data_IF_548796072915
#
_entry.id   IF_548796072915
#
_cell.length_a   1.000
_cell.length_b   1.000
_cell.length_c   1.000
_cell.angle_alpha   90.00
_cell.angle_beta   90.00
_cell.angle_gamma   90.00
#
_symmetry.space_group_name_H-M   'P 1'
#
loop_
_entity.id
_entity.type
_entity.pdbx_description
1 polymer ?
#
# COMPACT_ATOMS: atom_id res chain seq x y z
N UNK A 1 -33.03 10.03 16.59
CA UNK A 1 -31.95 10.26 16.86
C UNK A 1 -30.89 9.45 17.59
N UNK A 2 -31.76 8.84 18.41
CA UNK A 2 -31.21 7.48 19.46
C UNK A 2 -30.43 6.17 18.99
N UNK A 3 -31.46 5.89 17.88
CA UNK A 3 -30.57 4.81 17.04
C UNK A 3 -29.50 5.06 16.19
N UNK A 4 -28.83 6.49 15.70
CA UNK A 4 -27.69 6.30 14.94
C UNK A 4 -26.54 6.45 16.41
N UNK A 5 -26.55 6.67 17.38
CA UNK A 5 -25.91 6.04 18.45
C UNK A 5 -25.05 4.84 18.88
N UNK A 6 -26.24 4.39 18.72
CA UNK A 6 -26.14 3.05 19.14
C UNK A 6 -25.18 2.37 17.88
N UNK A 7 -25.27 2.73 16.55
CA UNK A 7 -24.46 1.92 15.58
C UNK A 7 -23.21 2.51 15.84
N UNK A 8 -22.46 3.79 16.11
CA UNK A 8 -21.24 3.70 16.01
C UNK A 8 -20.18 3.29 17.31
N UNK A 9 -21.19 3.04 18.56
CA UNK A 9 -20.76 2.70 19.62
C UNK A 9 -20.47 0.61 19.63
N UNK A 10 -21.37 0.18 18.57
CA UNK A 10 -20.90 -0.89 18.11
C UNK A 10 -19.65 -1.44 17.06
N UNK A 11 -19.80 -0.29 16.25
CA UNK A 11 -18.12 -0.37 15.32
C UNK A 11 -16.84 -0.54 15.89
N UNK A 12 -16.76 0.62 16.89
CA UNK A 12 -15.54 0.59 18.02
C UNK A 12 -15.14 -0.61 18.85
N UNK A 13 -16.42 -1.09 19.44
CA UNK A 13 -16.20 -2.44 20.14
C UNK A 13 -16.46 -3.47 19.33
N UNK A 14 -16.43 -3.87 17.89
CA UNK A 14 -16.05 -4.86 16.90
C UNK A 14 -14.55 -4.54 16.80
N UNK A 15 -13.94 -3.26 16.01
CA UNK A 15 -13.09 -3.33 16.05
C UNK A 15 -11.92 -3.71 16.82
N UNK A 16 -11.97 -3.23 18.10
CA UNK A 16 -11.29 -3.51 19.63
C UNK A 16 -10.81 -4.87 19.52
N UNK A 17 -11.84 -6.02 19.26
CA UNK A 17 -12.18 -7.52 19.52
C UNK A 17 -11.11 -7.76 18.59
N UNK A 18 -11.20 -7.62 17.18
CA UNK A 18 -10.71 -8.03 16.05
C UNK A 18 -9.12 -8.03 16.19
N UNK A 19 -8.96 -6.71 16.49
CA UNK A 19 -7.27 -6.13 16.53
C UNK A 19 -6.48 -7.03 17.61
N UNK A 20 -7.34 -7.78 18.67
CA UNK A 20 -6.53 -8.66 20.03
C UNK A 20 -6.61 -10.47 18.94
N UNK A 21 -7.58 -10.79 18.18
CA UNK A 21 -7.24 -11.94 17.76
C UNK A 21 -6.32 -12.33 16.38
N UNK A 22 -5.82 -11.21 15.81
CA UNK A 22 -5.16 -11.49 14.37
C UNK A 22 -3.89 -10.88 14.50
N UNK A 23 -3.14 -10.72 15.80
CA UNK A 23 -1.86 -10.89 16.25
C UNK A 23 -0.99 -12.18 15.67
N UNK A 24 -2.40 -13.11 16.09
CA UNK A 24 -1.50 -14.79 16.03
C UNK A 24 -1.80 -15.24 14.42
N UNK A 25 -2.00 -14.47 13.13
CA UNK A 25 -2.30 -14.92 11.51
C UNK A 25 -1.55 -14.09 10.96
N UNK A 26 -0.47 -13.52 11.47
CA UNK A 26 0.13 -12.98 10.16
C UNK A 26 1.17 -12.95 9.52
N UNK A 27 1.54 -14.31 9.72
CA UNK A 27 2.90 -14.81 8.80
C UNK A 27 2.62 -16.35 8.24
N UNK A 28 2.06 -16.46 6.76
CA UNK A 28 2.43 -17.69 6.21
C UNK A 28 4.13 -18.07 5.70
N UNK A 29 4.51 -18.49 6.43
CA UNK A 29 5.96 -19.24 6.18
C UNK A 29 6.16 -19.53 4.02
N UNK A 30 7.23 -18.26 3.72
CA UNK A 30 7.31 -18.76 2.63
C UNK A 30 8.63 -19.84 1.95
N UNK A 31 8.34 -21.04 2.39
CA UNK A 31 8.78 -22.41 2.14
C UNK A 31 7.43 -23.36 2.06
N UNK A 32 7.66 -23.04 0.17
CA UNK A 32 6.33 -24.52 -0.58
C UNK A 32 7.04 -25.68 -0.20
N UNK A 33 6.74 -26.16 1.01
CA UNK A 33 6.56 -27.49 1.36
C UNK A 33 6.01 -27.74 2.68
N UNK A 34 5.06 -28.45 2.10
CA UNK A 34 3.42 -29.03 2.53
C UNK A 34 3.72 -28.86 4.41
N UNK A 35 3.00 -28.44 5.10
CA UNK A 35 3.06 -28.47 6.27
C UNK A 35 1.33 -28.64 6.68
N UNK A 36 1.77 -29.60 7.96
CA UNK A 36 0.55 -29.69 8.38
C UNK A 36 0.34 -29.14 9.90
N UNK A 37 -0.29 -28.59 9.99
CA UNK A 37 -1.55 -27.63 10.90
C UNK A 37 -1.55 -28.54 12.02
N UNK A 38 -0.57 -27.98 13.27
CA UNK A 38 -0.41 -28.63 14.69
C UNK A 38 -0.75 -27.50 15.39
N UNK A 39 -2.50 -27.67 15.56
CA UNK A 39 -3.07 -27.27 16.47
C UNK A 39 -3.12 -27.79 17.89
N UNK A 40 -2.15 -26.98 18.55
CA UNK A 40 -2.16 -26.94 19.73
C UNK A 40 -3.07 -25.84 20.57
N UNK A 41 -3.92 -26.36 21.00
CA UNK A 41 -5.28 -25.82 21.93
C UNK A 41 -4.52 -25.93 23.63
N UNK A 42 -3.86 -24.78 23.86
CA UNK A 42 -4.02 -24.22 25.32
C UNK A 42 -4.98 -23.78 25.88
N UNK A 43 -5.35 -24.70 26.88
CA UNK A 43 -6.95 -24.44 27.54
C UNK A 43 -6.64 -23.60 28.35
N UNK A 44 -6.94 -22.49 27.99
CA UNK A 44 -7.11 -21.28 28.81
C UNK A 44 -8.68 -21.41 30.19
N UNK A 45 -8.11 -21.72 31.33
CA UNK A 45 -8.86 -21.32 32.65
C UNK A 45 -9.24 -20.10 32.15
N UNK A 46 -10.89 -20.17 32.85
CA UNK A 46 -11.94 -18.95 33.30
C UNK A 46 -11.35 -18.66 34.62
N UNK A 47 -11.15 -16.99 34.15
CA UNK A 47 -11.30 -16.88 35.68
C UNK A 47 -12.32 -16.66 36.61
N UNK A 48 -12.04 -16.82 37.88
CA UNK A 48 -13.42 -16.89 38.95
C UNK A 48 -14.08 -15.23 39.06
N UNK A 49 -15.59 -15.62 39.03
CA UNK A 49 -16.43 -14.65 39.20
C UNK A 49 -16.37 -13.46 40.05
N UNK A 50 -16.42 -12.63 39.55
CA UNK A 50 -15.74 -10.85 39.93
C UNK A 50 -17.14 -11.05 41.29
N UNK A 51 -17.02 -10.97 42.49
CA UNK A 51 -17.95 -10.26 43.41
C UNK A 51 -18.56 -8.76 42.87
N UNK A 52 -20.32 -9.06 42.99
CA UNK A 52 -20.67 -7.51 42.95
C UNK A 52 -20.54 -6.67 44.26
N UNK A 53 -20.07 -5.80 44.07
CA UNK A 53 -20.49 -4.90 45.29
C UNK A 53 -21.02 -3.96 44.91
N UNK A 54 -22.28 -3.47 45.73
CA UNK A 54 -23.24 -2.60 45.23
C UNK A 54 -22.91 -0.99 45.28
N UNK A 55 -22.95 -0.33 44.70
CA UNK A 55 -22.84 1.11 44.34
C UNK A 55 -23.21 2.08 45.91
N UNK A 56 -22.30 2.81 46.31
CA UNK A 56 -22.41 3.97 47.21
C UNK A 56 -21.76 5.00 46.88
N UNK A 57 -22.50 6.07 46.53
CA UNK A 57 -22.58 7.41 46.53
C UNK A 57 -21.50 7.97 45.92
N UNK A 58 -22.14 8.56 44.68
CA UNK A 58 -21.52 9.54 43.94
C UNK A 58 -21.20 11.07 44.56
N UNK A 59 -20.00 11.13 44.22
CA UNK A 59 -19.19 12.28 44.05
C UNK A 59 -18.81 13.00 43.17
N UNK A 60 -19.32 14.16 43.07
CA UNK A 60 -19.36 14.96 41.68
C UNK A 60 -17.79 15.01 41.66
N UNK A 61 -17.27 14.21 40.03
CA UNK A 61 -16.08 14.82 40.10
C UNK A 61 -16.59 15.61 38.21
N UNK A 62 -15.66 16.90 38.60
CA UNK A 62 -15.58 17.65 37.24
C UNK A 62 -15.19 16.62 36.10
N UNK A 63 -16.38 16.78 35.22
CA UNK A 63 -16.00 16.37 33.65
C UNK A 63 -15.60 17.00 33.06
N UNK A 64 -14.22 17.45 33.23
CA UNK A 64 -13.00 17.37 32.18
C UNK A 64 -13.35 16.96 31.09
N UNK A 65 -14.14 18.15 30.36
CA UNK A 65 -14.28 17.93 28.29
C UNK A 65 -13.06 18.15 28.28
N UNK A 66 -12.29 16.40 27.59
CA UNK A 66 -11.45 16.24 26.76
C UNK A 66 -12.18 17.13 25.41
N UNK A 67 -12.07 18.00 25.23
CA UNK A 67 -11.93 18.98 23.90
C UNK A 67 -11.10 17.45 22.76
N UNK A 68 -11.72 17.17 22.18
CA UNK A 68 -11.09 15.98 20.74
C UNK A 68 -10.63 17.39 19.81
N UNK A 69 -9.85 17.93 19.66
CA UNK A 69 -9.46 18.75 18.70
C UNK A 69 -9.92 17.80 17.24
N UNK A 70 -11.39 18.24 16.66
CA UNK A 70 -11.32 17.02 15.62
C UNK A 70 -10.76 18.15 14.59
N UNK A 71 -9.52 17.47 13.52
CA UNK A 71 -8.87 17.44 12.92
C UNK A 71 -9.30 17.92 11.89
N UNK A 72 -9.44 19.42 10.93
CA UNK A 72 -10.06 19.49 9.96
C UNK A 72 -9.20 19.11 8.56
N UNK A 73 -9.93 18.73 7.96
CA UNK A 73 -9.53 18.08 6.50
C UNK A 73 -8.72 19.03 5.81
N UNK A 74 -8.27 19.10 5.10
CA UNK A 74 -7.87 19.95 4.55
C UNK A 74 -8.24 20.11 2.92
N UNK A 75 -8.28 21.38 2.49
CA UNK A 75 -8.87 21.39 0.98
C UNK A 75 -7.62 21.19 0.25
N UNK A 76 -8.24 20.32 -1.14
CA UNK A 76 -7.13 20.26 -1.69
C UNK A 76 -6.52 21.52 -2.57
N UNK A 77 -5.22 21.66 -2.55
CA UNK A 77 -4.82 23.24 -3.55
C UNK A 77 -5.23 22.99 -4.61
N UNK A 78 -6.12 24.38 -5.31
CA UNK A 78 -6.32 24.78 -6.69
C UNK A 78 -5.32 25.09 -7.71
N UNK A 79 -5.23 24.00 -8.69
CA UNK A 79 -4.45 24.09 -9.71
C UNK A 79 -2.85 23.14 -9.58
N UNK A 80 -3.19 22.08 -8.61
CA UNK A 80 -2.42 20.80 -8.35
C UNK A 80 -2.65 20.07 -9.71
N UNK A 81 -1.74 19.32 -10.13
CA UNK A 81 -2.43 18.42 -11.20
C UNK A 81 -2.48 17.13 -11.04
N UNK A 82 -3.24 16.84 -11.60
CA UNK A 82 -4.45 15.36 -11.03
C UNK A 82 -3.38 14.70 -11.34
N UNK A 83 -4.00 13.09 -10.70
CA UNK A 83 -3.13 11.87 -10.71
C UNK A 83 -3.10 11.37 -12.51
N UNK A 84 -4.31 11.51 -13.30
CA UNK A 84 -4.46 11.25 -14.59
C UNK A 84 -3.65 12.14 -15.32
N UNK A 85 -3.10 13.19 -14.92
CA UNK A 85 -2.28 13.99 -15.92
C UNK A 85 -0.87 13.39 -15.66
N UNK A 86 -0.24 13.50 -14.25
CA UNK A 86 0.53 13.11 -13.92
C UNK A 86 1.18 11.44 -14.43
N UNK A 87 0.30 10.65 -14.41
CA UNK A 87 -0.10 9.09 -15.13
C UNK A 87 0.03 9.18 -16.29
N UNK A 88 -0.39 9.86 -16.75
CA UNK A 88 0.00 10.22 -18.70
C UNK A 88 0.80 10.07 -19.23
N UNK A 89 1.42 11.24 -18.50
CA UNK A 89 3.00 11.76 -18.98
C UNK A 89 4.24 11.13 -18.54
N UNK A 90 4.00 10.28 -17.42
CA UNK A 90 5.08 9.34 -17.16
C UNK A 90 5.20 8.28 -17.58
N UNK A 91 7.10 7.68 -18.28
CA UNK A 91 6.97 6.67 -18.96
C UNK A 91 7.82 5.94 -18.01
N UNK A 92 8.20 6.65 -16.95
CA UNK A 92 9.42 5.75 -15.90
C UNK A 92 8.11 5.74 -14.26
N UNK A 93 8.14 4.54 -13.55
CA UNK A 93 8.04 4.80 -12.58
C UNK A 93 9.12 4.15 -11.64
N UNK A 94 9.52 5.19 -10.58
CA UNK A 94 10.44 4.50 -9.63
C UNK A 94 10.31 3.45 -9.20
N UNK A 95 10.81 2.16 -9.18
CA UNK A 95 10.62 1.37 -8.10
C UNK A 95 10.96 1.39 -6.62
N UNK A 96 10.35 0.85 -5.51
CA UNK A 96 10.32 0.95 -4.36
C UNK A 96 11.06 2.04 -3.84
N UNK A 97 10.44 3.09 -4.82
CA UNK A 97 10.90 4.71 -4.48
C UNK A 97 12.37 4.93 -4.83
N UNK A 98 12.69 4.02 -5.72
CA UNK A 98 13.83 4.31 -6.89
C UNK A 98 15.27 3.65 -5.89
N UNK A 99 16.65 3.72 -6.88
CA UNK A 99 17.69 3.51 -6.28
C UNK A 99 18.89 4.68 -5.99
N UNK A 100 19.40 4.33 -5.03
CA UNK A 100 20.31 4.60 -4.55
C UNK A 100 21.97 4.09 -4.08
N UNK A 101 22.87 4.80 -4.46
CA UNK A 101 23.75 3.79 -4.05
C UNK A 101 24.43 2.87 -4.47
N UNK A 102 23.83 2.23 -5.54
CA UNK A 102 23.43 0.60 -6.35
C UNK A 102 22.82 -0.42 -5.71
N UNK A 103 21.73 0.57 -4.29
CA UNK A 103 20.70 -0.12 -3.56
C UNK A 103 19.57 0.03 -4.55
N UNK A 104 18.50 -1.25 -4.61
CA UNK A 104 17.16 -0.86 -4.82
C UNK A 104 16.18 -1.19 -3.70
N UNK A 105 15.01 -0.82 -4.02
CA UNK A 105 13.49 -1.04 -3.17
C UNK A 105 14.01 -0.69 -1.51
N UNK A 106 14.86 0.10 -1.39
CA UNK A 106 15.21 0.66 -0.09
C UNK A 106 13.97 1.53 0.37
N UNK A 107 12.66 2.27 -0.24
CA UNK A 107 11.61 2.91 0.08
C UNK A 107 12.44 3.77 0.98
N UNK A 108 13.29 4.59 0.85
CA UNK A 108 13.43 5.48 1.72
C UNK A 108 13.64 6.98 0.86
N UNK A 109 13.83 7.72 2.34
CA UNK A 109 13.84 9.37 1.53
C UNK A 109 14.33 10.34 0.88
N UNK A 110 16.43 9.72 0.86
CA UNK A 110 17.38 9.87 -0.33
C UNK A 110 16.93 9.26 -1.70
N UNK A 111 16.32 8.15 -1.30
CA UNK A 111 16.06 7.49 -2.62
C UNK A 111 15.27 8.31 -3.61
N UNK A 112 13.99 8.39 -2.64
CA UNK A 112 13.14 9.32 -3.28
C UNK A 112 13.59 10.69 -4.19
N UNK A 113 14.18 11.51 -3.25
CA UNK A 113 14.97 12.52 -3.60
C UNK A 113 15.47 12.52 -4.62
N UNK A 114 16.29 11.91 -4.95
CA UNK A 114 17.43 11.64 -5.92
C UNK A 114 16.91 11.57 -7.51
N UNK A 115 15.66 11.14 -7.18
CA UNK A 115 15.01 9.91 -8.18
C UNK A 115 13.94 11.27 -9.03
N UNK A 116 12.90 12.15 -7.77
CA UNK A 116 12.55 13.62 -7.79
C UNK A 116 13.36 14.70 -8.53
N UNK A 117 14.55 14.80 -8.26
CA UNK A 117 15.24 15.63 -8.64
C UNK A 117 16.02 15.24 -9.96
N UNK A 118 15.79 14.00 -10.58
CA UNK A 118 16.02 13.18 -12.33
C UNK A 118 14.80 13.92 -12.74
N UNK A 119 13.99 14.01 -12.32
CA UNK A 119 12.48 14.21 -13.01
C UNK A 119 11.72 13.14 -12.77
N UNK A 120 11.41 11.93 -12.19
CA UNK A 120 10.16 10.89 -12.58
C UNK A 120 9.48 11.84 -11.11
N UNK A 121 8.41 11.27 -11.92
CA UNK A 121 7.49 12.15 -10.90
C UNK A 121 5.97 10.85 -10.37
N UNK A 122 6.29 9.57 -11.37
CA UNK A 122 5.81 8.78 -10.34
C UNK A 122 6.42 7.48 -9.61
N UNK A 123 5.94 7.38 -8.17
CA UNK A 123 7.31 6.25 -7.33
C UNK A 123 6.03 4.74 -7.46
N UNK A 124 6.79 3.82 -7.38
CA UNK A 124 6.35 2.81 -6.40
C UNK A 124 6.53 2.90 -5.02
N UNK A 125 5.75 2.33 -3.90
CA UNK A 125 6.22 2.01 -2.34
C UNK A 125 5.63 0.72 -2.16
N UNK A 126 6.06 -0.06 -1.41
CA UNK A 126 6.28 -1.04 -1.30
C UNK A 126 5.83 -0.32 0.66
N UNK A 127 4.51 -1.16 0.90
CA UNK A 127 3.62 -1.25 2.09
C UNK A 127 3.68 -2.22 2.48
N UNK A 128 4.28 -2.27 4.08
CA UNK A 128 4.10 -2.99 5.37
C UNK A 128 3.77 -3.16 6.42
N UNK A 129 2.97 -4.04 7.18
CA UNK A 129 2.37 -3.11 8.63
C UNK A 129 3.31 -3.34 9.88
N UNK A 130 3.23 -2.53 10.73
CA UNK A 130 4.78 -2.99 11.89
C UNK A 130 3.52 -3.88 12.87
N UNK A 131 4.70 -4.24 14.12
CA UNK A 131 3.58 -4.93 14.72
C UNK A 131 2.81 -3.94 15.38
N UNK A 132 2.50 -2.81 15.81
CA UNK A 132 1.56 -1.86 16.39
C UNK A 132 0.80 -1.74 15.23
N UNK A 133 0.39 -2.41 14.05
CA UNK A 133 -0.39 -2.28 13.19
C UNK A 133 -0.25 -0.79 12.63
N UNK A 134 0.51 0.03 12.58
CA UNK A 134 1.09 1.30 11.61
C UNK A 134 2.16 0.61 10.15
N UNK A 135 1.11 1.50 9.00
CA UNK A 135 1.88 1.10 7.90
C UNK A 135 2.70 1.88 7.79
N UNK A 136 4.31 1.24 7.09
CA UNK A 136 5.45 2.04 6.71
C UNK A 136 5.86 1.32 5.44
N UNK A 137 7.00 2.08 4.70
CA UNK A 137 7.34 1.58 3.49
C UNK A 137 8.70 1.15 3.38
N UNK A 138 8.28 -0.43 3.05
CA UNK A 138 9.47 -1.61 3.54
C UNK A 138 8.83 -3.05 2.53
N UNK A 139 9.59 -2.85 1.14
CA UNK A 139 10.23 -3.89 0.55
C UNK A 139 9.49 -5.19 1.46
N UNK A 140 10.51 -5.37 2.38
CA UNK A 140 10.26 -7.08 3.24
C UNK A 140 11.05 -6.71 4.58
N UNK A 141 10.62 -7.75 5.58
CA UNK A 141 11.21 -7.28 6.78
C UNK A 141 13.35 -8.10 7.35
N UNK A 142 13.83 -8.97 5.73
CA UNK A 142 14.99 -9.74 5.91
C UNK A 142 15.99 -8.62 5.16
N UNK A 143 15.30 -8.43 4.12
CA UNK A 143 16.44 -7.73 3.24
C UNK A 143 16.59 -6.33 3.69
N UNK A 144 17.98 -5.96 3.74
CA UNK A 144 19.13 -4.12 4.12
C UNK A 144 18.55 -4.31 5.83
N UNK A 145 18.53 -5.28 6.33
CA UNK A 145 18.64 -5.50 7.26
C UNK A 145 19.51 -4.22 8.76
N UNK A 146 18.96 -3.93 9.49
CA UNK A 146 19.35 -3.36 10.79
C UNK A 146 20.55 -5.00 11.02
N UNK A 147 21.44 -4.37 11.78
CA UNK A 147 22.27 -5.11 11.65
C UNK A 147 22.69 -6.82 12.35
N UNK A 148 21.45 -7.06 12.82
CA UNK A 148 20.76 -8.58 13.76
C UNK A 148 20.28 -8.78 13.05
N UNK A 149 19.55 -8.83 11.90
CA UNK A 149 18.39 -9.40 10.81
C UNK A 149 17.21 -9.44 12.22
N UNK A 150 15.84 -8.72 11.21
CA UNK A 150 14.56 -9.01 12.09
C UNK A 150 14.08 -10.53 12.04
N UNK A 151 13.71 -11.17 13.35
CA UNK A 151 13.22 -12.66 13.20
C UNK A 151 11.29 -12.02 13.14
N UNK A 152 10.90 -12.70 12.34
CA UNK A 152 9.52 -12.74 12.17
C UNK A 152 8.88 -12.51 13.15
N UNK A 153 9.44 -13.05 14.56
CA UNK A 153 8.92 -12.32 15.86
C UNK A 153 8.79 -11.37 16.32
N UNK A 154 9.75 -10.63 15.39
CA UNK A 154 10.24 -9.41 16.41
C UNK A 154 10.08 -8.19 15.32
N UNK A 155 9.15 -8.29 14.49
CA UNK A 155 8.91 -6.90 13.75
C UNK A 155 8.82 -5.77 14.42
N UNK A 156 9.79 -4.84 14.22
CA UNK A 156 9.46 -3.33 15.27
C UNK A 156 7.84 -2.64 14.90
N UNK A 157 8.41 -1.99 15.98
CA UNK A 157 6.79 -1.01 16.28
C UNK A 157 7.48 0.30 15.14
N UNK A 158 6.07 0.79 14.37
CA UNK A 158 6.43 2.25 13.87
C UNK A 158 7.74 3.03 14.44
N UNK A 159 7.46 3.85 15.66
CA UNK A 159 8.75 4.44 15.96
C UNK A 159 9.89 3.69 16.36
N UNK A 160 10.23 2.00 16.60
CA UNK A 160 11.28 1.67 16.64
C UNK A 160 11.80 1.83 14.93
N UNK A 161 11.06 1.38 13.74
CA UNK A 161 10.95 1.57 12.42
C UNK A 161 12.03 3.02 11.93
N UNK A 162 11.17 3.45 12.86
CA UNK A 162 11.75 5.14 12.17
C UNK A 162 13.01 5.47 13.15
N UNK A 163 13.35 5.44 14.23
CA UNK A 163 14.36 5.46 15.29
C UNK A 163 15.44 5.29 14.48
N UNK A 164 15.76 4.32 13.53
CA UNK A 164 17.06 3.60 12.98
C UNK A 164 17.28 3.95 11.43
N UNK A 165 18.36 4.00 11.09
CA UNK A 165 18.22 4.23 9.90
C UNK A 165 18.88 3.09 9.00
N UNK A 166 18.06 2.92 7.98
CA UNK A 166 18.41 1.76 7.02
C UNK A 166 20.06 1.72 6.73
N UNK A 167 20.77 0.66 6.93
CA UNK A 167 21.97 0.39 6.75
C UNK A 167 22.91 1.61 7.16
N UNK A 168 22.05 1.94 8.43
CA UNK A 168 23.16 3.03 9.26
C UNK A 168 23.50 4.38 8.63
N UNK A 169 22.75 5.00 7.60
CA UNK A 169 22.38 5.63 6.43
C UNK A 169 21.36 6.10 6.29
N UNK A 170 20.58 5.65 5.45
CA UNK A 170 19.17 6.24 4.61
C UNK A 170 17.62 6.52 5.73
N UNK A 171 17.02 7.23 5.57
CA UNK A 171 15.86 7.35 6.34
C UNK A 171 15.04 6.43 5.88
N UNK A 172 14.15 5.87 7.08
CA UNK A 172 13.32 5.13 6.74
C UNK A 172 11.90 6.02 6.57
N UNK A 173 10.71 5.45 5.99
CA UNK A 173 9.76 6.10 6.02
C UNK A 173 8.52 5.32 6.58
N UNK A 174 7.59 6.38 7.34
CA UNK A 174 6.13 5.76 7.61
C UNK A 174 5.19 6.56 6.02
N UNK A 175 3.89 5.62 6.43
CA UNK A 175 2.84 6.08 5.67
C UNK A 175 2.61 7.77 5.64
N UNK A 176 2.95 7.96 7.21
CA UNK A 176 2.35 9.30 7.37
C UNK A 176 3.71 10.69 6.88
N UNK A 177 5.00 10.06 6.58
CA UNK A 177 6.28 10.53 6.36
C UNK A 177 5.53 10.38 4.87
N UNK A 178 5.05 9.73 4.07
CA UNK A 178 4.56 9.48 2.54
C UNK A 178 3.64 10.86 2.23
N UNK A 179 2.39 10.42 3.12
CA UNK A 179 1.41 11.71 3.13
C UNK A 179 2.52 12.97 3.32
N UNK A 180 3.35 13.60 4.34
CA UNK A 180 3.68 14.83 4.24
C UNK A 180 4.79 15.11 3.03
N UNK A 181 5.27 14.20 1.81
CA UNK A 181 5.79 14.51 1.24
C UNK A 181 5.08 14.34 -0.19
N UNK A 182 4.03 13.79 -0.30
CA UNK A 182 2.65 14.46 -1.53
C UNK A 182 2.39 16.17 -1.16
N UNK A 183 2.32 16.53 -0.16
CA UNK A 183 1.25 17.28 0.09
C UNK A 183 3.16 18.62 -0.24
N UNK A 184 4.45 18.22 -0.10
CA UNK A 184 5.49 19.06 -0.40
C UNK A 184 5.66 18.62 -1.49
N UNK A 185 5.56 17.61 -2.18
CA UNK A 185 5.34 17.04 -4.10
C UNK A 185 4.56 17.43 -4.31
N UNK A 186 3.50 18.46 -4.92
CA UNK A 186 2.52 18.35 -5.59
C UNK A 186 2.31 17.59 -6.81
N UNK A 187 3.08 17.45 -7.40
CA UNK A 187 3.33 16.70 -8.67
C UNK A 187 3.63 15.12 -9.18
N UNK A 188 3.44 14.28 -7.62
CA UNK A 188 3.89 13.01 -7.37
C UNK A 188 2.78 12.48 -7.50
N UNK A 189 2.88 11.62 -8.29
CA UNK A 189 1.84 10.11 -8.00
C UNK A 189 2.46 8.62 -7.31
N UNK A 190 1.80 8.45 -6.17
CA UNK A 190 1.97 6.99 -5.68
C UNK A 190 1.42 6.01 -6.26
N UNK A 191 1.79 4.82 -6.50
CA UNK A 191 1.51 3.58 -6.60
C UNK A 191 1.86 2.74 -5.56
N UNK A 192 0.79 1.88 -5.38
CA UNK A 192 1.33 1.55 -4.10
C UNK A 192 1.41 -0.07 -3.90
N UNK A 193 1.84 -0.64 -3.67
CA UNK A 193 2.33 -2.68 -3.40
C UNK A 193 2.12 -2.32 -2.06
N UNK A 194 1.12 -3.46 -1.60
CA UNK A 194 0.54 -3.68 -0.43
C UNK A 194 1.27 -4.56 0.14
N UNK A 195 1.36 -5.49 -0.83
CA UNK A 195 1.95 -7.00 -0.37
C UNK A 195 1.42 -7.96 0.54
N UNK A 196 0.05 -7.57 0.46
CA UNK A 196 -0.70 -8.24 1.71
C UNK A 196 -2.46 -8.95 0.02
N UNK A 197 -2.13 -10.23 -0.05
CA UNK A 197 -3.33 -10.89 -0.92
C UNK A 197 -4.42 -10.88 0.16
N UNK A 198 -4.37 -11.54 1.43
CA UNK A 198 -5.21 -11.91 2.22
C UNK A 198 -6.23 -10.62 2.82
N UNK A 199 -7.46 -11.12 2.81
CA UNK A 199 -8.35 -10.00 2.98
C UNK A 199 -8.79 -9.26 3.71
N UNK A 200 -7.98 -10.03 5.22
CA UNK A 200 -8.18 -9.75 6.71
C UNK A 200 -6.73 -8.63 7.02
N UNK A 201 -5.93 -9.28 5.98
CA UNK A 201 -4.37 -7.98 6.30
C UNK A 201 -4.34 -6.72 5.59
N UNK A 202 -4.90 -6.66 4.60
CA UNK A 202 -5.13 -5.25 3.61
C UNK A 202 -6.26 -4.36 4.08
N UNK A 203 -7.12 -5.30 4.41
CA UNK A 203 -8.26 -4.19 5.17
C UNK A 203 -7.67 -3.64 6.48
N UNK A 204 -6.67 -4.21 7.35
CA UNK A 204 -6.13 -3.39 8.42
C UNK A 204 -5.19 -2.75 7.95
N UNK A 205 -4.45 -2.99 7.09
CA UNK A 205 -3.55 -2.09 6.35
C UNK A 205 -4.12 -0.89 5.90
N UNK A 206 -4.79 -0.92 5.04
CA UNK A 206 -5.67 0.20 4.86
C UNK A 206 -6.51 1.10 5.35
N UNK A 207 -6.98 0.12 6.50
CA UNK A 207 -7.69 1.10 7.73
C UNK A 207 -6.62 2.15 8.18
N UNK A 208 -5.08 1.68 8.77
CA UNK A 208 -4.00 2.25 9.07
C UNK A 208 -3.95 3.13 8.35
N UNK A 209 -3.84 3.12 7.08
CA UNK A 209 -3.54 4.36 6.22
C UNK A 209 -4.25 5.18 6.27
N UNK A 210 -5.86 4.95 6.58
CA UNK A 210 -6.95 6.30 6.24
C UNK A 210 -7.04 6.52 7.45
N UNK A 211 -6.53 6.16 8.48
CA UNK A 211 -6.21 6.40 10.19
C UNK A 211 -5.04 7.33 9.91
N UNK A 212 -3.90 7.41 9.21
CA UNK A 212 -2.93 8.47 9.65
C UNK A 212 -2.92 9.31 8.45
N UNK A 213 -4.15 9.46 7.56
CA UNK A 213 -4.40 10.36 6.80
C UNK A 213 -5.52 11.06 7.43
N UNK A 214 -6.29 10.81 7.94
CA UNK A 214 -7.18 11.51 8.92
C UNK A 214 -6.70 12.44 10.07
N UNK A 215 -5.69 11.68 10.34
CA UNK A 215 -5.14 12.47 11.31
C UNK A 215 -3.94 13.58 10.92
N UNK A 216 -3.62 13.47 9.34
CA UNK A 216 -3.17 14.74 9.12
C UNK A 216 -3.99 15.93 8.27
N UNK A 217 -5.58 15.08 8.21
CA UNK A 217 -6.20 15.86 7.04
C UNK A 217 -5.86 15.98 6.22
N UNK A 218 -4.97 14.93 5.95
CA UNK A 218 -4.40 14.83 4.07
C UNK A 218 -5.34 13.82 3.32
N UNK A 219 -6.57 13.52 3.42
CA UNK A 219 -7.45 12.48 2.98
C UNK A 219 -7.19 12.94 1.59
N UNK A 220 -7.74 14.07 0.83
CA UNK A 220 -7.38 14.09 -0.61
C UNK A 220 -6.23 14.02 -1.26
N UNK A 221 -5.34 13.59 -0.86
CA UNK A 221 -4.05 13.16 -1.36
C UNK A 221 -4.02 11.78 -1.57
N UNK A 222 -5.15 10.77 -1.38
CA UNK A 222 -5.44 9.64 -2.42
C UNK A 222 -5.82 9.96 -3.76
N UNK A 223 -6.46 10.72 -4.01
CA UNK A 223 -6.63 11.29 -5.24
C UNK A 223 -5.62 11.29 -6.07
N UNK A 224 -4.40 11.72 -5.20
CA UNK A 224 -2.92 11.19 -6.31
C UNK A 224 -2.11 9.58 -5.96
N UNK A 225 -3.34 8.58 -5.89
CA UNK A 225 -2.20 7.21 -5.40
C UNK A 225 -3.48 6.52 -6.07
N UNK A 226 -2.78 5.58 -7.12
CA UNK A 226 -3.07 4.72 -7.41
C UNK A 226 -3.07 3.20 -7.06
N UNK A 227 -4.03 2.71 -6.52
CA UNK A 227 -4.19 1.49 -5.54
C UNK A 227 -3.89 0.39 -6.43
N UNK A 228 -2.54 -0.56 -6.35
CA UNK A 228 -2.38 -1.71 -6.73
C UNK A 228 -3.26 -3.30 -6.31
N UNK A 229 -4.38 -3.57 -7.13
CA UNK A 229 -4.92 -4.41 -6.76
C UNK A 229 -4.26 -6.46 -6.91
N UNK A 230 -4.58 -6.99 -6.14
CA UNK A 230 -4.39 -8.35 -6.55
C UNK A 230 -5.31 -9.44 -7.41
N UNK A 231 -7.03 -9.31 -6.92
CA UNK A 231 -8.24 -9.47 -7.16
C UNK A 231 -9.25 -8.46 -7.28
N UNK A 232 -10.14 -8.92 -7.91
CA UNK A 232 -11.50 -7.92 -8.13
C UNK A 232 -12.45 -7.91 -6.79
N UNK A 233 -12.29 -9.16 -5.99
CA UNK A 233 -12.74 -9.00 -4.46
C UNK A 233 -12.02 -7.72 -3.87
N UNK A 234 -10.40 -7.71 -3.78
CA UNK A 234 -10.17 -6.80 -3.37
C UNK A 234 -10.24 -5.45 -3.72
N UNK A 235 -10.35 -5.42 -4.69
CA UNK A 235 -10.93 -3.49 -5.29
C UNK A 235 -11.88 -3.35 -4.85
N UNK A 236 -13.19 -4.47 -4.85
CA UNK A 236 -14.46 -3.88 -4.61
C UNK A 236 -14.59 -3.60 -3.04
N UNK A 237 -13.78 -4.32 -2.34
CA UNK A 237 -13.47 -3.91 -1.16
C UNK A 237 -13.04 -3.20 -0.15
N UNK A 238 -11.98 -2.30 -1.09
CA UNK A 238 -11.14 -1.27 -1.12
C UNK A 238 -12.07 -0.05 -0.84
N UNK A 239 -12.79 -0.17 -2.23
CA UNK A 239 -13.83 0.91 -2.83
C UNK A 239 -14.71 0.99 -1.59
N UNK A 240 -15.01 0.30 -0.68
CA UNK A 240 -15.97 -0.27 0.30
C UNK A 240 -15.72 0.70 1.82
N UNK A 241 -14.20 0.57 1.60
CA UNK A 241 -13.43 1.41 2.79
C UNK A 241 -13.40 3.04 2.65
N UNK A 242 -12.54 3.04 1.41
CA UNK A 242 -12.74 4.13 0.26
C UNK A 242 -12.93 4.47 -0.92
N UNK A 243 -13.45 5.48 -1.40
CA UNK A 243 -13.69 5.33 -2.83
C UNK A 243 -12.58 5.76 -3.77
N UNK A 244 -11.06 5.03 -3.51
CA UNK A 244 -9.77 5.83 -4.39
C UNK A 244 -10.57 5.30 -5.88
N UNK A 245 -10.08 6.44 -6.49
CA UNK A 245 -10.21 7.02 -8.19
C UNK A 245 -9.18 6.23 -8.99
N UNK A 246 -8.09 5.99 -8.52
CA UNK A 246 -7.34 5.38 -9.81
C UNK A 246 -7.12 3.55 -8.38
N UNK A 247 -7.09 2.39 -9.72
CA UNK A 247 -6.90 1.32 -9.84
C UNK A 247 -5.78 0.75 -10.21
N UNK A 248 -4.83 -0.43 -10.49
CA UNK A 248 -3.76 -1.06 -11.09
C UNK A 248 -3.47 -2.68 -10.36
N UNK A 249 -4.48 -3.39 -11.55
CA UNK A 249 -4.14 -4.91 -11.46
C UNK A 249 -3.44 -5.45 -11.63
N UNK A 250 -2.82 -6.30 -10.72
CA UNK A 250 -1.24 -7.33 -10.92
C UNK A 250 -1.11 -8.37 -11.27
N UNK A 251 -0.62 -9.09 -12.87
CA UNK A 251 -0.85 -10.05 -13.18
C UNK A 251 0.21 -11.27 -12.17
N UNK A 252 0.88 -10.83 -11.41
CA UNK A 252 1.99 -11.04 -10.80
C UNK A 252 1.44 -12.65 -9.57
N UNK A 253 0.54 -11.72 -8.95
CA UNK A 253 -0.04 -12.18 -7.86
C UNK A 253 -1.43 -12.88 -7.80
N UNK A 254 -1.75 -12.71 -8.95
CA UNK A 254 -3.59 -13.07 -9.63
C UNK A 254 -3.76 -14.43 -8.96
N UNK A 255 -4.48 -14.83 -8.10
CA UNK A 255 -5.24 -15.78 -7.77
C UNK A 255 -5.29 -17.03 -8.43
N UNK A 256 -5.64 -16.59 -9.70
CA UNK A 256 -5.49 -18.21 -10.68
C UNK A 256 -3.87 -17.42 -11.79
N UNK A 257 -2.90 -18.68 -11.67
CA UNK A 257 -1.95 -18.50 -12.61
C UNK A 257 -2.26 -17.70 -13.82
N UNK A 258 -1.63 -16.43 -14.34
CA UNK A 258 -1.62 -15.80 -15.58
C UNK A 258 -1.18 -16.36 -16.49
N UNK A 259 -2.09 -17.00 -17.52
CA UNK A 259 -2.14 -18.53 -18.65
C UNK A 259 -1.08 -16.98 -19.94
N UNK A 260 -0.40 -16.33 -19.45
CA UNK A 260 0.55 -15.21 -20.69
C UNK A 260 -0.32 -15.73 -22.34
N UNK A 261 -1.54 -15.52 -22.89
CA UNK A 261 -2.02 -16.06 -23.96
C UNK A 261 -2.58 -14.47 -24.09
N UNK A 262 -2.93 -14.15 -25.31
CA UNK A 262 -3.55 -13.27 -26.16
C UNK A 262 -5.03 -13.11 -25.67
N UNK A 263 -6.04 -14.04 -25.60
CA UNK A 263 -7.43 -14.26 -24.64
C UNK A 263 -7.39 -14.51 -23.63
N UNK A 264 -6.16 -14.71 -22.92
CA UNK A 264 -6.62 -14.62 -21.08
C UNK A 264 -6.21 -12.87 -20.97
N UNK A 265 -5.27 -12.46 -21.72
CA UNK A 265 -5.02 -11.13 -21.13
C UNK A 265 -6.06 -10.24 -21.67
N UNK A 266 -6.88 -10.15 -22.85
CA UNK A 266 -8.16 -9.86 -23.58
C UNK A 266 -9.14 -10.00 -21.99
N UNK A 267 -9.71 -11.19 -21.42
CA UNK A 267 -10.07 -11.73 -20.38
C UNK A 267 -10.24 -10.31 -19.55
N UNK A 268 -8.66 -10.58 -18.83
CA UNK A 268 -8.19 -9.77 -17.66
C UNK A 268 -8.40 -7.78 -18.38
N UNK A 269 -8.66 -7.44 -19.27
CA UNK A 269 -8.44 -6.29 -20.19
C UNK A 269 -10.05 -5.74 -19.86
N UNK A 270 -10.64 -6.98 -20.46
CA UNK A 270 -12.25 -6.58 -20.27
C UNK A 270 -12.80 -6.45 -18.74
N UNK A 271 -11.96 -7.20 -17.85
CA UNK A 271 -12.27 -7.46 -16.52
C UNK A 271 -11.75 -6.23 -15.83
N UNK A 272 -10.82 -5.51 -16.28
CA UNK A 272 -10.52 -4.21 -15.62
C UNK A 272 -10.90 -3.47 -15.83
N UNK A 273 -11.76 -3.03 -17.50
CA UNK A 273 -12.61 -2.19 -18.06
C UNK A 273 -14.01 -1.81 -17.33
N UNK A 274 -14.44 -3.19 -16.86
CA UNK A 274 -15.95 -3.62 -16.58
C UNK A 274 -15.63 -2.84 -14.70
N UNK A 275 -14.41 -2.70 -14.09
CA UNK A 275 -14.29 -2.85 -12.96
C UNK A 275 -13.66 -1.38 -12.71
N UNK A 276 -13.38 -0.50 -13.67
CA UNK A 276 -12.54 1.06 -13.41
C UNK A 276 -11.54 0.88 -12.93
N UNK A 277 -10.44 -0.57 -13.13
CA UNK A 277 -9.28 -0.69 -13.15
C UNK A 277 -8.47 -0.01 -14.68
N UNK A 278 -7.60 0.96 -14.07
CA UNK A 278 -7.10 1.89 -15.43
C UNK A 278 -5.89 0.72 -16.08
N UNK A 279 -5.20 0.63 -15.26
CA UNK A 279 -3.41 -0.48 -15.49
C UNK A 279 -3.80 -2.21 -14.85
N UNK A 280 -2.68 -2.56 -15.91
CA UNK A 280 -2.56 -3.81 -15.72
C UNK A 280 -0.54 -3.48 -15.85
N UNK A 281 -0.51 -4.27 -14.46
CA UNK A 281 1.20 -4.71 -14.23
C UNK A 281 1.86 -6.00 -14.19
N UNK A 282 2.54 -6.34 -14.91
CA UNK A 282 3.31 -7.40 -15.36
C UNK A 282 4.68 -7.53 -15.53
N UNK A 283 5.48 -8.73 -14.79
CA UNK A 283 7.07 -9.00 -15.25
C UNK A 283 6.75 -8.29 -16.99
N UNK A 284 8.17 -7.92 -17.26
CA UNK A 284 8.93 -7.39 -18.51
C UNK A 284 8.47 -8.62 -19.44
N UNK A 285 9.10 -10.02 -18.94
CA UNK A 285 9.39 -11.02 -19.90
C UNK A 285 7.84 -11.61 -19.94
N UNK A 286 6.61 -11.29 -19.76
CA UNK A 286 5.64 -11.42 -19.89
C UNK A 286 4.82 -10.72 -21.15
N UNK A 287 5.51 -9.83 -21.29
CA UNK A 287 5.13 -8.72 -22.34
C UNK A 287 5.14 -9.28 -23.74
N UNK A 288 4.07 -9.34 -24.41
CA UNK A 288 3.72 -9.34 -25.90
C UNK A 288 3.59 -8.14 -26.70
N UNK A 289 3.84 -8.01 -27.64
CA UNK A 289 3.13 -6.56 -28.33
C UNK A 289 1.64 -7.20 -29.07
N UNK A 290 1.16 -8.45 -29.27
CA UNK A 290 -0.39 -8.29 -29.40
C UNK A 290 -1.63 -7.65 -28.39
N UNK A 291 -0.65 -7.76 -27.01
CA UNK A 291 -1.50 -6.98 -25.91
C UNK A 291 -1.90 -5.26 -26.13
N UNK A 292 -0.53 -4.91 -26.93
CA UNK A 292 -0.66 -3.41 -27.07
C UNK A 292 -2.45 -2.98 -27.89
N UNK A 293 -2.81 -3.61 -28.77
CA UNK A 293 -4.12 -3.51 -29.31
C UNK A 293 -5.43 -3.94 -28.51
N UNK A 294 -5.18 -5.05 -27.39
CA UNK A 294 -6.18 -5.61 -26.90
C UNK A 294 -6.13 -4.17 -25.31
N UNK A 295 -4.97 -3.95 -24.75
CA UNK A 295 -4.73 -2.41 -23.95
C UNK A 295 -5.85 -1.53 -24.18
N UNK A 296 -4.98 -1.11 -25.59
CA UNK A 296 -6.21 0.59 -26.43
C UNK A 296 -7.59 -0.28 -26.99
N UNK A 297 -7.77 -1.07 -27.02
CA UNK A 297 -9.49 -1.27 -27.41
C UNK A 297 -10.11 -1.52 -26.34
N UNK A 298 -9.86 -1.56 -25.19
CA UNK A 298 -10.24 -1.70 -23.45
C UNK A 298 -9.73 -0.69 -22.99
N UNK A 299 -9.25 0.51 -23.10
CA UNK A 299 -8.87 1.44 -22.62
C UNK A 299 -8.12 1.23 -21.26
N UNK A 300 -6.95 0.29 -20.88
CA UNK A 300 -6.01 -0.17 -19.90
C UNK A 300 -4.90 0.46 -20.05
N UNK A 301 -4.02 0.63 -19.31
CA UNK A 301 -2.76 1.13 -19.39
C UNK A 301 -1.44 0.12 -19.04
N UNK A 302 -0.88 -0.49 -19.98
CA UNK A 302 0.11 -1.51 -19.40
C UNK A 302 1.65 -1.05 -18.98
N UNK A 303 1.40 -1.30 -17.75
CA UNK A 303 3.34 -1.25 -16.96
C UNK A 303 3.52 -2.60 -16.65
N UNK A 304 4.82 -2.53 -16.98
CA UNK A 304 6.01 -3.71 -16.76
C UNK A 304 7.56 -3.29 -15.44
N UNK A 305 7.41 -4.25 -15.22
CA UNK A 305 8.67 -4.61 -14.27
C UNK A 305 9.65 -5.54 -14.04
N UNK A 306 10.41 -5.74 -13.58
CA UNK A 306 11.48 -4.10 -13.72
C UNK A 306 12.46 -4.09 -14.68
N UNK A 307 12.48 -3.37 -15.45
CA UNK A 307 13.41 -2.63 -16.58
C UNK A 307 14.53 -1.46 -15.95
N UNK A 308 15.98 -2.15 -16.05
CA UNK A 308 16.72 -1.37 -15.75
C UNK A 308 17.68 -0.90 -16.71
N UNK A 309 17.71 -1.37 -18.09
CA UNK A 309 18.45 -0.82 -19.16
C UNK A 309 17.18 -0.01 -20.39
N UNK A 310 17.88 1.31 -20.49
CA UNK A 310 17.10 2.07 -21.52
C UNK A 310 16.67 1.81 -22.85
N UNK A 311 17.69 1.34 -23.15
CA UNK A 311 17.49 0.48 -24.58
C UNK A 311 16.32 -0.68 -24.84
N UNK A 312 15.94 -1.42 -23.07
CA UNK A 312 15.35 -2.12 -23.42
C UNK A 312 13.52 -1.18 -22.73
N UNK A 313 13.87 -0.33 -22.31
CA UNK A 313 12.77 0.28 -21.44
C UNK A 313 11.66 0.98 -23.07
N UNK A 314 13.01 1.54 -24.00
CA UNK A 314 12.56 2.00 -25.01
C UNK A 314 11.82 1.49 -26.06
N UNK A 315 12.35 0.06 -26.28
CA UNK A 315 11.72 -1.21 -27.38
C UNK A 315 10.23 -1.39 -26.33
N UNK A 316 10.10 -1.19 -25.08
CA UNK A 316 8.57 -1.85 -24.40
C UNK A 316 7.85 -0.84 -24.70
N UNK A 317 8.07 0.64 -24.45
CA UNK A 317 7.22 1.61 -24.68
C UNK A 317 7.01 2.06 -26.40
N UNK A 318 7.82 1.69 -27.09
CA UNK A 318 7.64 2.09 -28.81
C UNK A 318 6.73 0.77 -28.95
N UNK A 319 6.74 -0.10 -28.12
CA UNK A 319 5.99 -1.72 -28.02
C UNK A 319 4.23 -1.38 -28.14
N UNK A 320 4.33 -0.09 -27.65
CA UNK A 320 2.98 -0.07 -26.73
C UNK A 320 2.44 -0.09 -24.88
N UNK A 321 3.94 -0.35 -24.24
CA UNK A 321 3.76 0.01 -22.54
C UNK A 321 3.86 1.34 -22.18
N UNK A 322 2.86 1.52 -21.57
CA UNK A 322 2.68 3.04 -20.88
C UNK A 322 3.44 3.12 -20.20
N UNK A 323 4.15 2.54 -19.40
CA UNK A 323 5.13 2.81 -19.11
C UNK A 323 6.31 1.88 -18.06
N UNK A 324 7.06 2.07 -17.98
CA UNK A 324 8.15 0.69 -17.15
C UNK A 324 8.58 0.98 -15.67
N UNK A 325 8.56 0.15 -14.56
CA UNK A 325 8.84 0.36 -13.02
C UNK A 325 10.75 0.22 -13.49
N UNK A 326 11.55 1.15 -12.99
CA UNK A 326 13.09 1.11 -13.26
C UNK A 326 13.16 0.83 -11.51
N UNK A 327 14.57 0.62 -11.30
CA UNK A 327 15.09 0.73 -9.88
C UNK A 327 15.56 2.25 -10.56
N UNK A 328 16.07 2.62 -11.59
CA UNK A 328 17.52 3.19 -11.86
C UNK A 328 17.38 4.03 -12.83
N UNK A 329 16.43 3.86 -13.84
CA UNK A 329 15.94 4.54 -15.09
C UNK A 329 15.49 6.34 -14.84
N UNK A 330 15.34 7.38 -15.40
CA UNK A 330 14.85 8.11 -15.07
C UNK A 330 14.33 8.74 -16.51
N UNK A 331 13.75 10.32 -16.64
CA UNK A 331 12.55 10.06 -17.38
C UNK A 331 14.08 10.68 -18.86
N UNK A 332 15.04 11.54 -18.85
CA UNK A 332 15.86 11.45 -19.46
C UNK A 332 17.35 10.61 -20.24
N UNK A 333 16.67 9.26 -19.35
CA UNK A 333 17.49 8.55 -20.26
C UNK A 333 16.94 7.68 -21.70
N UNK A 334 15.14 7.93 -21.72
CA UNK A 334 14.58 7.63 -22.39
C UNK A 334 14.43 9.09 -23.83
N UNK A 335 14.34 8.34 -24.92
CA UNK A 335 14.26 8.92 -25.94
C UNK A 335 12.82 9.63 -26.64
#
# INVERSE_FOLDING_TARGET
MAKSKMRRIATVLGLAAVSLAMAIYLFPSDNGNQTGIVLSTMAMESPPPAKLVSPAAATDVDEESEDLLEVQEKEKPTGELSATEILANAQVVAHGMGRIDGLSTLNCLEGFLQQYDAGVRVFEADLRLTRDVKTVLRHDWWSYTWQDGIDWANIPTREKFLSEKILDKYTPLSFQDLLLLMEEYPDICIITDTKFVDSDVFFIQFDSMLADAHELGLTYLFDRMMIQVYSGNMRTALHNIYPFSHYIYTLYQDEEPFQRTTEAFRNKAAYCKERGIEGITMPDSWWNSAYASIAEEYGVKVYVHTVNSASSAQKLLDAGVSAVYSDSLVPGDLS
#
